data_IF_261019024235
#
_entry.id   IF_261019024235
#
_cell.length_a   1.000
_cell.length_b   1.000
_cell.length_c   1.000
_cell.angle_alpha   90.00
_cell.angle_beta   90.00
_cell.angle_gamma   90.00
#
_symmetry.space_group_name_H-M   'P 1'
#
loop_
_entity.id
_entity.type
_entity.pdbx_description
1 polymer ?
#
# COMPACT_ATOMS: atom_id res chain seq x y z
N UNK A 1 14.43 70.30 -22.37
CA UNK A 1 13.73 69.68 -20.72
C UNK A 1 12.63 68.63 -20.87
N UNK A 2 12.60 68.00 -21.91
CA UNK A 2 11.30 67.19 -21.86
C UNK A 2 11.54 65.50 -22.51
N UNK A 3 12.69 64.79 -22.86
CA UNK A 3 13.12 63.89 -22.63
C UNK A 3 13.65 62.98 -22.00
N UNK A 4 13.35 63.18 -20.37
CA UNK A 4 14.15 62.32 -19.47
C UNK A 4 12.84 61.81 -18.41
N UNK A 5 11.69 62.38 -18.68
CA UNK A 5 10.69 61.89 -17.68
C UNK A 5 10.33 60.63 -18.46
N UNK A 6 10.01 60.35 -19.61
CA UNK A 6 9.57 59.52 -20.46
C UNK A 6 10.31 57.84 -20.26
N UNK A 7 11.42 57.94 -20.03
CA UNK A 7 12.34 56.90 -19.58
C UNK A 7 11.88 56.12 -18.00
N UNK A 8 11.14 56.95 -17.30
CA UNK A 8 11.39 56.58 -15.74
C UNK A 8 9.77 55.92 -15.76
N UNK A 9 9.01 56.04 -16.86
CA UNK A 9 7.64 54.99 -16.13
C UNK A 9 7.62 53.82 -17.11
N UNK A 10 8.42 53.25 -18.24
CA UNK A 10 8.62 52.11 -18.84
C UNK A 10 9.30 51.18 -17.71
N UNK A 11 10.12 51.79 -17.26
CA UNK A 11 10.76 50.55 -15.80
C UNK A 11 9.90 50.04 -14.92
N UNK A 12 9.04 50.79 -14.82
CA UNK A 12 7.73 50.32 -13.69
C UNK A 12 6.73 49.18 -13.87
N UNK A 13 6.31 48.98 -15.52
CA UNK A 13 5.94 48.21 -15.99
C UNK A 13 6.58 46.97 -15.64
N UNK A 14 7.73 46.27 -15.81
CA UNK A 14 8.65 45.22 -16.48
C UNK A 14 9.17 44.78 -14.70
N UNK A 15 8.12 44.99 -13.80
CA UNK A 15 8.58 44.03 -12.40
C UNK A 15 7.56 43.59 -11.52
N UNK A 16 6.24 43.16 -12.66
CA UNK A 16 4.94 42.46 -12.25
C UNK A 16 4.62 41.53 -12.98
N UNK A 17 6.04 40.87 -13.59
CA UNK A 17 5.40 39.79 -13.26
C UNK A 17 6.93 38.46 -13.08
N UNK A 18 6.68 38.09 -12.14
CA UNK A 18 7.54 37.39 -10.90
C UNK A 18 5.35 36.58 -10.91
N UNK A 19 5.39 35.61 -11.81
CA UNK A 19 4.36 35.15 -11.70
C UNK A 19 4.91 34.20 -10.56
N UNK A 20 4.16 33.71 -9.35
CA UNK A 20 4.02 32.68 -8.71
C UNK A 20 3.84 31.58 -9.69
N UNK A 21 4.86 30.50 -9.51
CA UNK A 21 4.50 28.97 -9.79
C UNK A 21 5.09 28.73 -8.06
N UNK A 22 3.44 29.15 -7.73
CA UNK A 22 3.20 28.02 -6.37
C UNK A 22 2.86 27.19 -6.94
N UNK A 23 3.94 25.88 -7.06
CA UNK A 23 4.01 24.87 -7.00
C UNK A 23 3.39 24.10 -5.85
N UNK A 24 1.94 24.20 -6.73
CA UNK A 24 0.56 23.23 -5.84
C UNK A 24 0.98 22.03 -5.11
N UNK A 25 2.03 21.95 -4.06
CA UNK A 25 1.94 20.82 -3.43
C UNK A 25 1.17 20.05 -3.55
N UNK A 26 0.18 19.30 -4.35
CA UNK A 26 -0.93 18.52 -4.07
C UNK A 26 -0.43 17.54 -2.89
N UNK A 27 -0.77 17.73 -1.97
CA UNK A 27 -1.20 17.47 -0.48
C UNK A 27 -1.66 16.21 -0.84
N UNK A 28 -0.58 15.00 -1.20
CA UNK A 28 -0.99 13.85 -1.44
C UNK A 28 -1.62 13.00 -0.67
N UNK A 29 -3.28 13.47 -0.83
CA UNK A 29 -4.07 12.47 0.01
C UNK A 29 -3.96 11.66 0.77
N UNK A 30 -4.10 11.17 1.83
CA UNK A 30 -3.55 10.13 2.14
C UNK A 30 -4.61 9.01 2.30
N UNK A 31 -4.81 7.87 1.00
CA UNK A 31 -5.68 7.31 0.91
C UNK A 31 -6.42 6.66 1.90
N UNK A 32 -7.20 7.12 2.98
CA UNK A 32 -7.72 6.61 4.06
C UNK A 32 -8.32 5.05 3.36
N UNK A 33 -8.02 4.91 4.54
CA UNK A 33 -8.82 3.19 4.83
C UNK A 33 -10.02 3.28 4.50
N UNK A 34 -11.35 3.09 3.69
CA UNK A 34 -12.57 3.48 4.08
C UNK A 34 -13.09 2.15 4.90
N UNK A 35 -12.74 1.29 5.46
CA UNK A 35 -13.12 0.40 6.60
C UNK A 35 -12.41 0.85 7.88
N UNK A 36 -12.84 0.52 8.62
CA UNK A 36 -12.15 0.04 10.10
C UNK A 36 -11.67 -1.58 10.27
N UNK A 37 -10.58 -1.97 10.40
CA UNK A 37 -10.19 -2.60 10.72
C UNK A 37 -11.13 -3.90 11.63
N UNK A 38 -11.62 -3.71 12.18
CA UNK A 38 -12.40 -3.91 13.23
C UNK A 38 -13.84 -4.52 12.70
N UNK A 39 -14.03 -3.60 10.97
CA UNK A 39 -15.61 -3.84 10.80
C UNK A 39 -14.92 -4.89 9.59
N UNK A 40 -13.98 -4.84 9.02
CA UNK A 40 -13.56 -5.87 8.23
C UNK A 40 -13.12 -7.32 8.96
N UNK A 41 -12.96 -7.16 9.86
CA UNK A 41 -12.87 -8.75 10.80
C UNK A 41 -13.61 -9.43 10.37
N UNK A 42 -14.95 -8.72 10.58
CA UNK A 42 -16.30 -9.19 10.71
C UNK A 42 -17.13 -9.78 9.57
N UNK A 43 -16.25 -9.03 8.33
CA UNK A 43 -17.26 -9.39 7.40
C UNK A 43 -16.99 -10.63 6.69
N UNK A 44 -17.91 -11.38 5.95
CA UNK A 44 -17.81 -12.35 5.57
C UNK A 44 -17.62 -12.64 3.91
N UNK A 45 -17.42 -13.70 3.19
CA UNK A 45 -17.10 -13.95 1.69
C UNK A 45 -17.72 -12.92 1.30
N UNK A 46 -18.95 -12.39 0.79
CA UNK A 46 -20.16 -12.44 0.25
C UNK A 46 -20.12 -10.51 0.58
N UNK A 47 -20.00 -10.45 1.21
CA UNK A 47 -19.79 -8.65 1.73
C UNK A 47 -18.38 -8.24 1.06
N UNK A 48 -17.28 -9.01 1.20
CA UNK A 48 -15.95 -9.19 0.75
C UNK A 48 -15.87 -8.85 -0.76
N UNK A 49 -16.90 -9.53 -1.34
CA UNK A 49 -17.24 -10.22 -2.90
C UNK A 49 -17.83 -8.75 -3.35
N UNK A 50 -19.18 -8.62 -2.68
CA UNK A 50 -19.75 -7.09 -3.02
C UNK A 50 -19.17 -5.93 -3.26
N UNK A 51 -17.75 -5.71 -1.95
CA UNK A 51 -17.11 -4.60 -2.41
C UNK A 51 -16.34 -4.38 -3.47
N UNK A 52 -15.39 -5.38 -3.74
CA UNK A 52 -14.78 -6.14 -4.66
C UNK A 52 -15.45 -5.73 -6.47
N UNK A 53 -16.54 -6.01 -6.76
CA UNK A 53 -17.25 -5.83 -7.42
C UNK A 53 -17.48 -4.41 -7.89
N UNK A 54 -17.93 -3.72 -6.33
CA UNK A 54 -17.83 -2.46 -6.61
C UNK A 54 -17.00 -1.68 -7.06
N UNK A 55 -16.17 -1.61 -6.03
CA UNK A 55 -14.71 -1.16 -6.93
C UNK A 55 -14.30 -1.57 -8.36
N UNK A 56 -14.33 -2.61 -8.87
CA UNK A 56 -14.20 -3.17 -10.07
C UNK A 56 -15.14 -2.86 -11.21
N UNK A 57 -16.36 -2.24 -10.63
CA UNK A 57 -17.65 -1.69 -11.30
C UNK A 57 -17.09 -0.20 -11.48
N UNK A 58 -16.91 0.71 -10.17
CA UNK A 58 -15.90 1.78 -10.20
C UNK A 58 -15.49 1.82 -10.95
N UNK A 59 -13.79 1.32 -11.29
CA UNK A 59 -13.10 1.37 -12.30
C UNK A 59 -13.39 1.01 -13.73
N UNK A 60 -14.53 0.32 -13.91
CA UNK A 60 -14.84 0.22 -15.50
C UNK A 60 -15.88 1.54 -15.82
N UNK A 61 -16.63 2.48 -14.73
CA UNK A 61 -16.91 3.56 -15.59
C UNK A 61 -16.19 4.76 -15.15
N UNK A 62 -15.22 5.03 -14.46
CA UNK A 62 -14.37 6.20 -14.56
C UNK A 62 -13.11 6.24 -14.61
N UNK A 63 -12.28 4.66 -15.67
CA UNK A 63 -11.00 4.52 -15.85
C UNK A 63 -10.13 4.88 -15.16
N UNK A 64 -10.41 5.08 -13.58
CA UNK A 64 -9.12 5.38 -12.52
C UNK A 64 -8.61 4.41 -11.82
N UNK A 65 -7.31 4.10 -11.54
CA UNK A 65 -6.66 3.28 -11.08
C UNK A 65 -7.31 3.05 -9.70
N UNK A 66 -7.07 4.46 -8.79
CA UNK A 66 -7.65 4.52 -7.41
C UNK A 66 -9.11 3.20 -6.87
N UNK A 67 -10.18 3.33 -7.66
CA UNK A 67 -10.79 2.24 -7.16
C UNK A 67 -10.29 0.62 -6.87
N UNK A 68 -9.68 0.13 -7.81
CA UNK A 68 -8.53 -1.17 -7.84
C UNK A 68 -8.03 -0.81 -6.94
N UNK A 69 -7.45 0.28 -6.47
CA UNK A 69 -6.38 0.08 -5.68
C UNK A 69 -6.58 0.41 -4.30
N UNK A 70 -7.96 1.39 -3.96
CA UNK A 70 -8.64 1.21 -2.59
C UNK A 70 -9.36 -0.59 -2.25
N UNK A 71 -9.84 -1.19 -3.32
CA UNK A 71 -10.43 -2.22 -3.13
C UNK A 71 -9.12 -3.70 -2.88
N UNK A 72 -8.09 -3.34 -3.54
CA UNK A 72 -6.86 -4.02 -3.07
C UNK A 72 -6.36 -3.98 -1.33
N UNK A 73 -6.47 -2.81 -1.18
CA UNK A 73 -6.06 -2.16 0.04
C UNK A 73 -6.92 -3.02 1.05
N UNK A 74 -8.34 -2.64 1.05
CA UNK A 74 -9.56 -3.22 1.62
C UNK A 74 -9.09 -5.12 1.89
N UNK A 75 -9.04 -5.42 1.13
CA UNK A 75 -8.56 -6.93 0.66
C UNK A 75 -8.02 -7.27 1.77
N UNK A 76 -6.51 -7.00 1.17
CA UNK A 76 -5.72 -7.30 1.75
C UNK A 76 -5.24 -6.88 3.16
N UNK A 77 -6.00 -5.91 3.83
CA UNK A 77 -6.16 -5.09 5.08
C UNK A 77 -7.22 -6.31 6.44
N UNK A 78 -7.93 -6.80 5.50
CA UNK A 78 -8.73 -8.02 6.09
C UNK A 78 -7.43 -9.17 6.54
N UNK A 79 -7.81 -10.30 7.94
CA UNK A 79 -7.40 -10.89 8.72
C UNK A 79 -7.35 -12.25 7.63
N UNK A 80 -7.04 -13.09 7.72
CA UNK A 80 -7.13 -14.19 6.27
C UNK A 80 -6.66 -15.46 7.07
N UNK A 81 -7.25 -15.75 8.05
CA UNK A 81 -7.32 -16.93 8.78
C UNK A 81 -8.03 -18.09 8.30
N UNK A 82 -9.26 -17.46 7.43
CA UNK A 82 -10.31 -18.09 6.78
C UNK A 82 -9.86 -18.63 5.24
N UNK A 83 -9.01 -18.17 4.76
CA UNK A 83 -8.15 -17.85 3.41
C UNK A 83 -9.77 -17.50 2.68
N UNK A 84 -9.71 -16.34 2.90
CA UNK A 84 -11.17 -15.79 1.99
C UNK A 84 -10.09 -14.81 0.91
N UNK A 85 -8.88 -14.43 1.31
CA UNK A 85 -8.68 -13.29 0.26
C UNK A 85 -8.27 -13.83 -0.90
N UNK A 86 -7.45 -15.23 -1.03
CA UNK A 86 -7.73 -15.91 -2.15
C UNK A 86 -8.68 -15.74 -3.16
N UNK A 87 -10.09 -15.63 -2.28
CA UNK A 87 -11.25 -16.23 -3.13
C UNK A 87 -11.57 -14.89 -4.14
N UNK A 88 -11.32 -13.51 -3.05
CA UNK A 88 -11.68 -12.38 -3.52
C UNK A 88 -10.76 -11.27 -4.44
N UNK A 89 -9.28 -11.59 -4.34
CA UNK A 89 -8.75 -10.36 -4.64
C UNK A 89 -8.34 -10.70 -6.50
N UNK A 90 -9.38 -11.91 -6.86
CA UNK A 90 -9.36 -11.58 -8.33
C UNK A 90 -9.88 -11.00 -9.13
N UNK A 91 -10.86 -10.66 -8.49
CA UNK A 91 -12.17 -9.45 -8.51
C UNK A 91 -11.30 -7.87 -8.89
N UNK A 92 -10.35 -7.73 -7.98
CA UNK A 92 -9.80 -6.60 -8.33
C UNK A 92 -8.74 -6.58 -8.92
N UNK A 93 -7.53 -7.52 -8.93
CA UNK A 93 -6.32 -8.57 -9.74
C UNK A 93 -6.84 -8.65 -11.16
N UNK A 94 -7.58 -9.25 -11.71
CA UNK A 94 -7.75 -9.70 -12.91
C UNK A 94 -7.41 -7.78 -13.59
N UNK A 95 -8.54 -7.24 -13.22
CA UNK A 95 -8.57 -5.80 -13.81
C UNK A 95 -7.42 -5.34 -13.61
N UNK A 96 -6.75 -4.75 -12.50
CA UNK A 96 -5.38 -4.70 -12.34
C UNK A 96 -4.39 -5.24 -13.43
N UNK A 97 -4.84 -6.47 -13.61
CA UNK A 97 -3.39 -7.33 -14.61
C UNK A 97 -3.62 -6.98 -15.65
N UNK A 98 -4.84 -6.96 -16.54
CA UNK A 98 -5.19 -6.55 -18.06
C UNK A 98 -4.74 -4.80 -18.13
N UNK A 99 -4.58 -3.84 -17.46
CA UNK A 99 -4.04 -2.76 -17.03
C UNK A 99 -2.88 -2.37 -16.86
N UNK A 100 -1.92 -3.55 -16.76
CA UNK A 100 -0.96 -3.38 -16.58
C UNK A 100 -0.63 -2.51 -14.81
N UNK A 101 -1.88 -2.18 -13.65
CA UNK A 101 -1.97 -1.73 -12.73
C UNK A 101 -1.16 -2.49 -11.55
N UNK A 102 -1.32 -3.59 -11.97
CA UNK A 102 -0.88 -4.72 -10.65
C UNK A 102 0.59 -4.87 -9.56
N UNK A 103 1.67 -4.68 -10.60
CA UNK A 103 2.74 -4.93 -10.17
C UNK A 103 2.94 -2.85 -9.74
N UNK A 104 2.73 -2.33 -9.97
CA UNK A 104 2.62 -0.59 -9.58
C UNK A 104 1.79 -0.69 -8.59
N UNK A 105 0.64 -0.61 -8.06
CA UNK A 105 -0.12 -1.23 -7.22
C UNK A 105 0.06 -1.60 -6.14
N UNK A 106 1.01 -2.61 -6.41
CA UNK A 106 1.41 -3.77 -5.40
C UNK A 106 2.49 -2.64 -4.21
N UNK A 107 3.64 -2.63 -5.22
CA UNK A 107 4.68 -2.26 -4.72
C UNK A 107 4.58 -0.79 -4.12
N UNK A 108 3.64 0.35 -4.49
CA UNK A 108 3.36 1.88 -4.53
C UNK A 108 2.55 1.02 -2.29
N UNK A 109 1.66 0.04 -2.45
CA UNK A 109 0.85 -0.18 -1.34
C UNK A 109 2.12 -0.85 -0.07
N UNK A 110 3.23 -1.70 -1.07
CA UNK A 110 4.44 -2.19 0.17
C UNK A 110 5.08 -0.56 0.47
N UNK A 111 5.24 -0.13 -0.28
CA UNK A 111 6.28 1.44 0.47
C UNK A 111 5.23 2.01 1.29
N UNK A 112 4.13 2.56 0.90
CA UNK A 112 2.91 2.78 2.11
C UNK A 112 3.11 2.33 3.39
N UNK A 113 2.97 0.76 3.09
CA UNK A 113 2.92 -0.09 4.64
C UNK A 113 4.31 0.35 5.41
N UNK A 114 4.92 0.05 4.81
CA UNK A 114 6.07 0.57 5.61
C UNK A 114 6.69 1.33 6.09
N UNK A 115 6.41 2.60 5.34
CA UNK A 115 6.27 4.20 5.78
C UNK A 115 5.77 4.08 7.25
N UNK A 116 4.24 3.49 6.90
CA UNK A 116 3.37 3.40 8.47
C UNK A 116 3.94 2.76 9.00
N UNK A 117 4.52 1.82 8.85
CA UNK A 117 5.31 1.00 10.34
C UNK A 117 6.38 1.73 10.83
N UNK A 118 7.22 2.34 10.06
CA UNK A 118 8.45 2.67 10.73
C UNK A 118 8.18 4.56 11.51
N UNK A 119 6.51 5.20 11.00
CA UNK A 119 6.80 6.00 11.49
C UNK A 119 5.64 5.65 13.52
N UNK A 120 6.62 6.01 14.13
CA UNK A 120 6.28 5.54 15.61
C UNK A 120 5.22 6.57 16.09
N UNK A 121 4.70 7.53 15.34
CA UNK A 121 3.75 8.76 15.75
C UNK A 121 2.41 8.24 14.97
N UNK A 122 2.85 7.48 13.79
CA UNK A 122 1.05 6.58 13.29
C UNK A 122 0.53 5.86 14.36
N UNK A 123 -1.03 6.20 13.86
CA UNK A 123 -1.92 5.50 14.97
C UNK A 123 -2.05 4.23 14.96
N UNK A 124 -1.94 3.63 16.50
CA UNK A 124 -1.95 2.02 16.73
C UNK A 124 -2.92 0.99 15.76
N UNK A 125 -4.25 1.53 15.37
CA UNK A 125 -4.53 0.97 14.11
C UNK A 125 -4.21 0.89 13.12
N UNK A 126 -3.85 1.74 12.50
CA UNK A 126 -2.77 2.04 11.93
C UNK A 126 -2.12 0.89 11.09
N UNK A 127 -1.06 0.95 12.53
CA UNK A 127 0.26 -0.10 12.01
C UNK A 127 -0.22 -1.38 12.34
N UNK A 128 -1.26 -1.64 13.28
CA UNK A 128 -1.98 -2.97 13.03
C UNK A 128 -2.91 -3.50 11.56
N UNK A 129 -3.21 -2.65 11.16
CA UNK A 129 -4.09 -2.86 9.62
C UNK A 129 -3.01 -3.27 8.51
N UNK A 130 -1.50 -2.20 8.74
CA UNK A 130 -0.66 -2.38 7.23
C UNK A 130 0.40 -3.00 7.94
N UNK A 131 0.59 -3.83 9.11
CA UNK A 131 0.68 -4.90 9.72
C UNK A 131 0.44 -6.46 8.35
N UNK A 132 -0.92 -6.31 8.92
CA UNK A 132 -1.78 -7.26 7.68
C UNK A 132 -1.81 -7.60 6.89
N UNK A 133 -1.75 -6.62 6.28
CA UNK A 133 -1.57 -5.97 4.45
C UNK A 133 -0.40 -6.64 4.33
N UNK A 134 1.32 -6.60 4.90
CA UNK A 134 2.41 -7.15 4.57
C UNK A 134 2.58 -8.39 4.56
N UNK A 135 1.72 -9.30 5.76
CA UNK A 135 1.63 -10.46 6.15
C UNK A 135 0.75 -11.36 5.33
N UNK A 136 -0.22 -10.38 4.50
CA UNK A 136 -1.32 -10.88 3.68
C UNK A 136 -0.38 -10.74 2.49
N UNK A 137 0.03 -10.01 2.06
CA UNK A 137 1.02 -9.89 0.89
C UNK A 137 2.24 -11.12 0.61
N UNK A 138 3.01 -11.02 1.56
CA UNK A 138 3.85 -11.92 2.20
C UNK A 138 3.40 -13.52 1.68
N UNK A 139 2.10 -13.72 2.30
CA UNK A 139 1.08 -14.93 1.93
C UNK A 139 0.58 -15.65 0.90
N UNK A 140 0.47 -14.14 0.37
CA UNK A 140 -0.42 -14.68 -0.97
C UNK A 140 0.93 -14.84 -2.27
N UNK A 141 2.12 -13.78 -1.90
CA UNK A 141 3.55 -14.39 -3.14
C UNK A 141 4.41 -15.74 -2.49
N UNK A 142 4.02 -16.44 -1.45
CA UNK A 142 4.70 -17.40 -0.37
C UNK A 142 4.48 -18.41 -2.03
N UNK A 143 3.70 -18.77 -2.65
CA UNK A 143 3.86 -20.03 -3.86
C UNK A 143 4.17 -19.36 -4.65
N UNK A 144 4.61 -18.24 -4.96
CA UNK A 144 5.70 -18.12 -6.24
C UNK A 144 6.58 -18.04 -5.82
N UNK A 145 7.21 -17.10 -5.10
CA UNK A 145 7.92 -17.36 -3.86
C UNK A 145 9.32 -18.74 -3.82
N UNK A 146 8.31 -19.50 -3.09
CA UNK A 146 8.80 -20.96 -3.04
C UNK A 146 9.12 -22.12 -4.37
N UNK A 147 8.38 -21.01 -5.25
CA UNK A 147 8.52 -22.55 -6.91
C UNK A 147 9.79 -21.59 -7.90
N UNK A 148 10.43 -19.99 -7.32
CA UNK A 148 11.49 -19.59 -7.89
C UNK A 148 12.64 -19.99 -7.61
N UNK A 149 13.60 -20.88 -8.61
CA UNK A 149 14.37 -22.17 -8.45
C UNK A 149 15.81 -20.76 -8.55
N UNK A 150 15.99 -19.58 -9.40
CA UNK A 150 16.80 -18.98 -10.21
C UNK A 150 17.30 -17.54 -10.42
N UNK A 151 16.02 -17.52 -10.65
CA UNK A 151 15.68 -15.80 -11.16
C UNK A 151 14.65 -15.06 -10.05
N UNK A 152 15.33 -13.82 -8.93
CA UNK A 152 13.71 -13.17 -8.21
C UNK A 152 13.07 -12.33 -9.42
N UNK A 153 11.89 -13.00 -9.30
CA UNK A 153 10.87 -12.10 -10.04
C UNK A 153 9.92 -10.78 -8.86
N UNK A 154 9.23 -10.10 -9.66
CA UNK A 154 8.51 -9.39 -9.00
C UNK A 154 8.27 -9.79 -7.26
N UNK A 155 7.57 -10.65 -6.98
CA UNK A 155 7.01 -11.54 -5.85
C UNK A 155 8.31 -11.51 -5.08
N UNK A 156 9.68 -11.85 -5.68
CA UNK A 156 10.54 -12.40 -4.91
C UNK A 156 11.06 -10.55 -4.64
N UNK A 157 11.08 -9.57 -5.17
CA UNK A 157 11.73 -8.27 -4.63
C UNK A 157 10.64 -8.16 -3.86
N UNK A 158 9.62 -7.95 -3.73
CA UNK A 158 8.45 -7.62 -2.55
C UNK A 158 8.72 -7.99 -1.32
N UNK A 159 8.76 -9.74 -1.48
CA UNK A 159 9.10 -10.01 0.18
C UNK A 159 10.23 -9.98 0.76
N UNK A 160 11.70 -9.16 -0.68
CA UNK A 160 13.05 -9.47 -0.05
C UNK A 160 12.59 -7.83 0.52
N UNK A 161 12.18 -6.66 -0.15
CA UNK A 161 12.11 -5.37 0.08
C UNK A 161 10.80 -5.12 1.70
N UNK A 162 10.25 -6.27 2.27
CA UNK A 162 9.40 -6.51 3.16
C UNK A 162 10.40 -7.28 4.38
N UNK A 163 11.40 -8.04 4.04
CA UNK A 163 12.45 -8.47 4.85
C UNK A 163 13.44 -6.96 5.61
N UNK A 164 13.90 -6.64 4.48
CA UNK A 164 14.85 -5.24 4.52
C UNK A 164 14.38 -4.58 5.45
N UNK A 165 12.61 -4.01 5.31
CA UNK A 165 12.91 -3.08 6.19
C UNK A 165 12.46 -3.06 7.45
N UNK A 166 13.44 -4.31 8.14
CA UNK A 166 13.36 -4.53 9.81
C UNK A 166 12.21 -3.29 10.27
N UNK A 167 10.69 -3.94 10.31
CA UNK A 167 9.47 -3.41 10.74
C UNK A 167 9.73 -4.17 12.09
N UNK A 168 9.70 -2.49 13.18
CA UNK A 168 9.47 -2.70 14.64
C UNK A 168 7.81 -2.24 15.31
N UNK A 169 6.80 -2.65 15.36
CA UNK A 169 5.54 -2.23 15.77
C UNK A 169 5.93 -1.52 16.80
N UNK A 170 5.45 -0.16 17.18
CA UNK A 170 5.09 0.62 18.67
C UNK A 170 4.66 -0.56 19.78
N UNK A 171 4.29 0.12 20.91
CA UNK A 171 4.21 -0.73 22.22
C UNK A 171 2.67 -0.85 21.64
N UNK A 172 2.20 0.43 21.71
CA UNK A 172 0.77 0.63 21.62
C UNK A 172 0.10 -0.50 20.25
N UNK A 173 0.57 -0.47 19.15
CA UNK A 173 0.12 -1.47 17.99
C UNK A 173 0.59 -2.94 18.27
N UNK A 174 1.08 -3.17 19.05
CA UNK A 174 1.50 -4.41 20.03
C UNK A 174 0.65 -4.95 20.78
N UNK A 175 -0.02 -3.89 21.93
CA UNK A 175 -1.26 -3.80 22.51
C UNK A 175 -2.63 -4.01 21.54
N UNK A 176 -2.57 -3.15 20.89
CA UNK A 176 -3.80 -2.87 19.78
C UNK A 176 -4.18 -4.33 18.93
N UNK A 177 -3.01 -4.86 18.45
CA UNK A 177 -2.56 -6.08 17.61
C UNK A 177 -3.41 -7.58 18.59
N UNK A 178 -2.63 -7.28 19.75
CA UNK A 178 -3.10 -8.60 20.93
C UNK A 178 -4.96 -8.31 21.57
N UNK A 179 -5.12 -7.03 21.47
CA UNK A 179 -6.79 -7.06 21.75
C UNK A 179 -7.31 -7.58 20.23
N UNK A 180 -7.00 -6.87 18.83
CA UNK A 180 -8.11 -7.88 18.38
C UNK A 180 -7.63 -8.41 17.06
N UNK A 181 -6.58 -9.39 17.38
CA UNK A 181 -6.29 -10.88 16.46
C UNK A 181 -5.63 -11.47 17.77
N UNK A 182 -5.89 -11.54 18.60
CA UNK A 182 -4.76 -12.55 20.33
C UNK A 182 -4.03 -13.09 19.49
N UNK A 183 -3.37 -12.54 18.69
CA UNK A 183 -2.05 -12.90 17.87
C UNK A 183 -0.87 -12.13 18.74
N UNK A 184 0.59 -12.84 19.17
CA UNK A 184 1.90 -12.24 19.54
C UNK A 184 2.32 -11.37 18.55
N UNK A 185 3.77 -10.88 18.77
CA UNK A 185 3.85 -9.56 18.20
C UNK A 185 4.74 -10.49 16.99
N UNK A 186 4.33 -11.08 15.93
CA UNK A 186 4.73 -11.70 14.42
C UNK A 186 4.97 -10.33 13.62
N UNK A 187 5.79 -9.54 13.42
CA UNK A 187 6.46 -8.56 12.95
C UNK A 187 6.33 -8.26 10.85
N UNK A 188 5.85 -8.49 10.12
CA UNK A 188 6.02 -8.98 9.02
C UNK A 188 7.42 -9.17 8.41
N UNK A 189 8.01 -8.18 8.91
CA UNK A 189 9.83 -8.60 8.31
C UNK A 189 10.28 -10.05 8.77
N UNK A 190 9.80 -10.45 10.65
CA UNK A 190 10.03 -11.61 10.91
C UNK A 190 9.82 -13.00 10.18
N UNK A 191 8.11 -12.33 9.17
CA UNK A 191 7.81 -13.43 8.77
C UNK A 191 8.23 -13.97 7.54
N UNK A 192 8.77 -12.61 6.62
CA UNK A 192 9.06 -12.40 5.48
C UNK A 192 10.92 -13.20 5.71
N UNK A 193 11.64 -13.07 6.13
CA UNK A 193 12.74 -13.67 6.66
C UNK A 193 12.96 -14.90 6.61
N UNK A 194 11.85 -15.67 7.86
CA UNK A 194 11.74 -16.65 7.55
C UNK A 194 11.62 -17.80 6.22
N UNK A 195 10.84 -16.99 5.32
CA UNK A 195 10.43 -17.44 4.38
C UNK A 195 11.55 -17.45 3.15
N UNK A 196 12.77 -16.55 3.01
CA UNK A 196 13.77 -16.34 2.45
C UNK A 196 14.67 -17.48 3.31
N UNK A 197 14.88 -17.20 4.43
CA UNK A 197 15.81 -18.71 4.84
C UNK A 197 15.06 -20.13 4.65
N UNK A 198 13.81 -20.45 4.37
CA UNK A 198 13.51 -21.63 3.85
C UNK A 198 13.67 -21.73 2.45
N UNK A 199 13.49 -21.06 1.81
CA UNK A 199 13.85 -20.58 0.26
C UNK A 199 15.41 -21.39 0.11
N UNK A 200 16.26 -20.75 1.14
CA UNK A 200 17.58 -21.24 0.53
C UNK A 200 17.90 -22.48 1.07
N UNK A 201 17.32 -22.93 2.35
CA UNK A 201 17.50 -24.63 2.74
C UNK A 201 16.83 -25.18 1.45
N UNK A 202 15.65 -24.67 0.89
CA UNK A 202 15.69 -25.70 -0.29
C UNK A 202 16.55 -25.74 -1.54
N UNK A 203 17.14 -24.11 -1.69
CA UNK A 203 18.39 -24.48 -2.76
C UNK A 203 19.50 -24.84 -2.24
N UNK A 204 19.76 -25.15 -1.14
CA UNK A 204 20.90 -25.92 -0.51
C UNK A 204 21.24 -27.44 -0.58
N UNK A 205 20.09 -28.04 -1.08
CA UNK A 205 19.34 -29.34 -1.24
C UNK A 205 19.25 -29.83 -2.31
#
# INVERSE_FOLDING_TARGET
>A
MTKLIFKLLAVVHLALFVSSCASSGSAKEKPQLSYPYSRLKVMDLDQMTDIMYEKAKEFKKTDEPKPLQDGLLICLSRPNEDGQIQKVISIVRTPMEDNDLWESSVESLVDRAIAILKNKNSNAADQVTYGVVLENIVSEFKPAFVKQYKSPGFESKMIEKIAEADIELSAAAVSERKLNLMRGNVSPSLFANKLIERREEVLKK
#
